data_IF_511033622675
#
_entry.id   IF_511033622675
#
_cell.length_a   1.000
_cell.length_b   1.000
_cell.length_c   1.000
_cell.angle_alpha   90.00
_cell.angle_beta   90.00
_cell.angle_gamma   90.00
#
_symmetry.space_group_name_H-M   'P 1'
#
loop_
_entity.id
_entity.type
_entity.pdbx_description
1 polymer ?
#
# COMPACT_ATOMS: atom_id res chain seq x y z
N UNK A 1 12.37 16.70 22.62
CA UNK A 1 12.27 16.81 21.04
C UNK A 1 13.36 15.54 21.25
N UNK A 2 14.52 15.14 22.33
CA UNK A 2 15.30 14.15 21.82
C UNK A 2 15.07 12.73 21.75
N UNK A 3 14.20 12.01 22.77
CA UNK A 3 13.02 11.77 22.63
C UNK A 3 12.33 10.84 21.49
N UNK A 4 12.02 11.98 20.86
CA UNK A 4 11.17 11.01 19.32
C UNK A 4 12.66 11.17 18.79
N UNK A 5 13.50 11.92 18.37
CA UNK A 5 14.52 11.37 18.11
C UNK A 5 15.38 9.87 17.96
N UNK A 6 15.66 9.71 19.27
CA UNK A 6 15.98 8.94 19.73
C UNK A 6 14.66 7.30 18.82
N UNK A 7 13.59 7.57 18.99
CA UNK A 7 12.77 6.29 18.38
C UNK A 7 12.47 6.24 17.24
N UNK A 8 13.17 7.46 16.51
CA UNK A 8 13.13 7.38 14.85
C UNK A 8 14.54 6.62 14.53
N UNK A 9 15.61 6.87 15.30
CA UNK A 9 16.80 6.05 15.11
C UNK A 9 17.13 4.71 15.43
N UNK A 10 15.90 4.18 16.70
CA UNK A 10 15.97 3.40 16.95
C UNK A 10 14.77 1.65 15.97
N UNK A 11 14.58 3.14 15.37
CA UNK A 11 13.48 2.44 13.99
C UNK A 11 14.18 2.30 12.78
N UNK A 12 15.32 2.72 12.77
CA UNK A 12 16.14 3.15 11.69
C UNK A 12 15.83 4.11 10.27
N UNK A 13 14.48 5.00 10.61
CA UNK A 13 14.24 5.81 10.48
C UNK A 13 15.18 7.01 10.09
N UNK A 14 16.28 7.50 10.16
CA UNK A 14 16.82 8.31 10.37
C UNK A 14 18.26 7.39 9.45
N UNK A 15 18.51 6.62 8.85
CA UNK A 15 19.20 5.61 8.13
C UNK A 15 19.63 6.46 6.76
N UNK A 16 20.30 7.16 6.21
CA UNK A 16 20.59 7.57 5.12
C UNK A 16 19.72 6.84 3.71
N UNK A 17 19.87 5.80 3.38
CA UNK A 17 19.07 4.72 2.76
C UNK A 17 17.32 4.68 3.05
N UNK A 18 17.49 5.03 4.50
CA UNK A 18 15.44 5.17 4.24
C UNK A 18 15.07 5.97 4.80
N UNK A 19 15.74 7.10 4.68
CA UNK A 19 15.58 8.44 4.33
C UNK A 19 15.59 9.10 2.99
N UNK A 20 16.67 8.24 1.90
CA UNK A 20 16.57 7.97 0.87
C UNK A 20 15.24 7.61 0.12
N UNK A 21 15.13 6.39 0.33
CA UNK A 21 13.44 5.63 0.30
C UNK A 21 12.50 6.48 0.38
N UNK A 22 11.94 7.05 1.44
CA UNK A 22 11.23 7.92 2.00
C UNK A 22 10.90 9.29 0.94
N UNK A 23 12.04 10.07 0.86
CA UNK A 23 11.94 11.05 -0.23
C UNK A 23 11.60 10.56 -1.34
N UNK A 24 12.11 9.19 -2.35
CA UNK A 24 11.65 8.84 -2.96
C UNK A 24 10.35 8.27 -2.86
N UNK A 25 9.96 8.08 -2.16
CA UNK A 25 8.29 8.07 -2.35
C UNK A 25 7.73 9.06 -2.15
N UNK A 26 7.73 10.34 -1.64
CA UNK A 26 7.43 11.22 -1.69
C UNK A 26 7.08 11.92 -2.67
N UNK A 27 8.05 12.28 -3.37
CA UNK A 27 8.55 12.60 -4.84
C UNK A 27 7.41 12.14 -5.86
N UNK A 28 7.59 10.40 -5.84
CA UNK A 28 6.28 9.91 -6.93
C UNK A 28 4.98 10.14 -6.02
N UNK A 29 4.61 9.89 -5.21
CA UNK A 29 2.98 9.98 -4.52
C UNK A 29 2.88 11.18 -3.85
N UNK A 30 3.57 12.11 -3.40
CA UNK A 30 2.96 13.17 -2.34
C UNK A 30 3.47 12.66 -0.69
N UNK A 31 2.21 12.96 -0.12
CA UNK A 31 2.04 12.98 1.03
C UNK A 31 1.01 11.95 1.63
N UNK A 32 0.65 10.77 1.24
CA UNK A 32 -0.40 9.99 1.23
C UNK A 32 -0.07 8.61 1.72
N UNK A 33 -1.10 7.24 1.74
CA UNK A 33 -1.17 6.77 2.28
C UNK A 33 -0.64 5.56 1.80
N UNK A 34 -0.52 5.82 0.13
CA UNK A 34 0.12 5.29 -1.08
C UNK A 34 2.06 5.44 -0.84
N UNK A 35 2.64 6.35 -0.47
CA UNK A 35 3.63 7.03 0.22
C UNK A 35 4.16 6.11 1.10
N UNK A 36 3.56 5.73 2.31
CA UNK A 36 4.02 5.39 3.05
C UNK A 36 3.50 3.34 2.79
N UNK A 37 3.14 3.20 2.05
CA UNK A 37 3.04 1.65 1.49
C UNK A 37 3.77 1.16 0.89
N UNK A 38 4.42 2.51 -0.12
CA UNK A 38 5.95 2.25 -1.08
C UNK A 38 6.61 2.22 0.27
N UNK A 39 7.38 2.87 0.74
CA UNK A 39 7.84 3.18 1.69
C UNK A 39 8.18 1.96 2.67
N UNK A 40 7.46 1.71 3.42
CA UNK A 40 6.85 -0.02 3.71
C UNK A 40 7.74 -1.27 3.25
N UNK A 41 7.06 -1.19 1.77
CA UNK A 41 7.72 -2.18 0.44
C UNK A 41 9.09 -2.09 0.47
N UNK A 42 9.82 -1.11 0.38
CA UNK A 42 10.47 -1.36 -0.06
C UNK A 42 11.70 -1.11 1.59
N UNK A 43 10.96 -0.86 2.71
CA UNK A 43 12.09 -1.11 3.85
C UNK A 43 11.76 -2.58 4.32
N UNK A 44 10.51 -3.50 4.36
CA UNK A 44 9.92 -3.83 5.22
C UNK A 44 9.03 -5.52 4.01
N UNK A 45 9.46 -5.32 2.83
CA UNK A 45 8.95 -5.84 1.72
C UNK A 45 8.49 -7.70 1.98
N UNK A 46 9.68 -8.14 2.92
CA UNK A 46 8.56 -9.99 3.22
C UNK A 46 7.81 -9.57 4.28
N UNK A 47 8.06 -8.65 5.31
CA UNK A 47 7.17 -8.77 6.23
C UNK A 47 5.85 -9.12 6.14
N UNK A 48 4.75 -9.38 6.41
CA UNK A 48 3.29 -9.31 6.73
C UNK A 48 3.17 -7.94 6.93
N UNK A 49 2.20 -7.59 6.04
CA UNK A 49 1.48 -6.27 6.13
C UNK A 49 -0.25 -6.67 6.58
N UNK A 50 -0.32 -7.70 6.08
CA UNK A 50 -1.78 -7.88 6.35
C UNK A 50 -2.09 -9.71 6.15
N UNK A 51 -3.03 -9.99 7.54
CA UNK A 51 -3.18 -11.22 7.42
C UNK A 51 -5.22 -11.44 7.56
N UNK A 52 -5.24 -12.35 7.15
CA UNK A 52 -6.92 -12.99 6.99
C UNK A 52 -6.89 -14.20 6.74
N UNK A 53 -8.21 -14.48 7.87
CA UNK A 53 -8.45 -16.18 7.98
C UNK A 53 -7.87 -17.12 6.52
N UNK A 54 -8.15 -16.41 5.57
CA UNK A 54 -7.36 -17.32 4.36
C UNK A 54 -6.24 -16.46 3.29
N UNK A 55 -5.74 -15.79 3.68
CA UNK A 55 -4.41 -15.19 2.95
C UNK A 55 -3.46 -13.92 3.84
N UNK A 56 -2.59 -14.27 3.69
CA UNK A 56 -1.18 -13.51 4.33
C UNK A 56 -0.80 -12.33 3.14
N UNK A 57 -0.52 -11.17 2.95
CA UNK A 57 -0.09 -10.82 2.37
C UNK A 57 1.41 -9.79 2.55
N UNK A 58 2.52 -10.01 2.28
CA UNK A 58 3.70 -9.06 2.47
C UNK A 58 3.48 -7.68 1.95
N UNK A 59 4.22 -6.78 2.55
CA UNK A 59 4.13 -5.87 2.01
C UNK A 59 4.40 -5.07 0.88
N UNK A 60 5.13 -6.23 -0.20
CA UNK A 60 5.58 -6.24 -1.20
C UNK A 60 4.29 -6.62 -2.15
N UNK A 61 3.71 -7.56 -1.89
CA UNK A 61 2.76 -8.20 -2.72
C UNK A 61 1.29 -6.92 -2.34
N UNK A 62 1.44 -6.33 -1.08
CA UNK A 62 0.03 -5.55 -0.88
C UNK A 62 0.16 -4.28 -1.78
N UNK A 63 1.66 -3.41 -1.95
CA UNK A 63 1.84 -2.16 -2.54
C UNK A 63 1.53 -2.68 -4.32
N UNK A 64 2.37 -4.61 -4.94
CA UNK A 64 1.84 -4.65 -6.18
C UNK A 64 0.71 -4.34 -6.56
N UNK A 65 -0.63 -5.12 -5.88
CA UNK A 65 -1.44 -5.04 -5.86
C UNK A 65 -2.64 -3.48 -5.87
N UNK A 66 -2.12 -2.88 -5.10
CA UNK A 66 -2.31 -1.37 -5.25
C UNK A 66 -1.95 -0.57 -6.29
N UNK A 67 -0.79 -0.72 -6.82
CA UNK A 67 -0.62 -0.14 -8.10
C UNK A 67 -1.40 -0.79 -9.25
N UNK A 68 -1.64 -2.15 -9.21
CA UNK A 68 -2.76 -2.93 -10.25
C UNK A 68 -3.95 -2.46 -10.08
N UNK A 69 -4.50 -2.00 -8.82
CA UNK A 69 -5.80 -1.18 -8.59
C UNK A 69 -5.60 -0.01 -8.86
N UNK A 70 -4.45 0.89 -9.03
CA UNK A 70 -4.62 2.37 -9.47
C UNK A 70 -4.57 2.26 -10.82
N UNK A 71 -3.76 1.42 -11.86
CA UNK A 71 -4.14 1.37 -12.69
C UNK A 71 -5.41 1.11 -13.89
N UNK A 72 -5.68 -0.04 -12.94
CA UNK A 72 -7.51 -0.56 -13.31
C UNK A 72 -8.59 0.91 -13.30
N UNK A 73 -8.60 1.70 -12.02
CA UNK A 73 -9.31 2.72 -11.50
C UNK A 73 -9.07 4.31 -12.96
N UNK A 74 -7.28 4.13 -12.99
CA UNK A 74 -7.51 5.13 -13.84
C UNK A 74 -7.63 4.89 -15.34
N UNK A 75 -7.50 3.70 -15.90
CA UNK A 75 -7.56 3.09 -17.22
C UNK A 75 -8.89 3.37 -17.81
N UNK A 76 -9.79 2.21 -16.42
CA UNK A 76 -11.16 1.50 -17.37
C UNK A 76 -12.13 2.38 -16.34
N UNK A 77 -12.10 3.17 -15.43
CA UNK A 77 -12.94 3.95 -14.52
C UNK A 77 -12.07 6.03 -15.16
N UNK A 78 -11.39 5.92 -15.39
CA UNK A 78 -10.60 7.31 -15.70
C UNK A 78 -10.72 8.01 -14.51
N UNK A 79 -10.54 7.38 -13.24
CA UNK A 79 -10.92 7.67 -11.89
C UNK A 79 -9.69 8.47 -11.45
N UNK A 80 -8.82 9.94 -12.23
CA UNK A 80 -8.26 11.06 -11.61
C UNK A 80 -8.12 11.77 -10.97
N UNK A 81 -7.56 12.65 -10.81
CA UNK A 81 -7.45 13.79 -9.54
C UNK A 81 -8.88 14.44 -9.29
N UNK A 82 -9.12 14.74 -8.19
CA UNK A 82 -10.30 15.68 -8.07
C UNK A 82 -11.59 14.78 -8.27
N UNK A 83 -11.85 13.53 -9.28
CA UNK A 83 -12.80 12.81 -8.89
C UNK A 83 -13.31 12.05 -7.81
N UNK A 84 -14.32 11.57 -7.40
CA UNK A 84 -14.85 10.99 -6.52
C UNK A 84 -14.93 9.48 -6.19
N UNK A 85 -14.87 8.48 -5.71
CA UNK A 85 -15.90 7.17 -5.88
C UNK A 85 -16.32 6.98 -4.38
N UNK A 86 -17.29 6.37 -3.80
CA UNK A 86 -17.97 5.81 -3.00
C UNK A 86 -17.09 4.12 -3.04
N UNK A 87 -16.91 3.82 -2.00
CA UNK A 87 -16.21 2.62 -1.33
C UNK A 87 -17.14 1.96 -0.71
N UNK A 88 -17.91 1.14 -0.97
CA UNK A 88 -19.04 -0.16 -0.42
C UNK A 88 -17.72 -1.35 -0.31
N UNK A 89 -17.56 -1.80 0.65
CA UNK A 89 -16.87 -3.26 1.41
C UNK A 89 -17.04 -3.49 2.57
N UNK A 90 -17.21 -4.84 2.53
CA UNK A 90 -16.94 -5.46 4.13
C UNK A 90 -15.78 -5.70 4.00
N UNK A 91 -15.10 -6.00 5.78
CA UNK A 91 -13.98 -6.15 6.19
C UNK A 91 -13.11 -7.25 5.69
N UNK A 92 -13.26 -7.86 4.47
CA UNK A 92 -12.89 -8.71 4.06
C UNK A 92 -11.94 -8.45 3.15
N UNK A 93 -10.98 -9.08 3.41
CA UNK A 93 -9.43 -8.56 1.98
C UNK A 93 -10.20 -8.76 0.70
N UNK A 94 -9.73 -7.44 -0.10
CA UNK A 94 -9.86 -7.64 -1.33
C UNK A 94 -9.12 -8.47 -1.93
N UNK A 95 -9.16 -9.90 -2.49
CA UNK A 95 -7.93 -10.74 -2.94
C UNK A 95 -7.85 -10.16 -4.64
N UNK A 96 -7.23 -10.55 -5.11
CA UNK A 96 -7.31 -10.40 -6.33
C UNK A 96 -7.59 -11.31 -7.34
N UNK A 97 -9.13 -11.41 -7.86
CA UNK A 97 -9.20 -12.13 -8.94
C UNK A 97 -9.02 -13.56 -8.90
N UNK A 98 -9.95 -14.18 -8.20
CA UNK A 98 -10.37 -15.97 -8.18
C UNK A 98 -11.74 -16.30 -7.65
N UNK A 99 -12.67 -15.22 -7.97
CA UNK A 99 -13.97 -15.21 -8.19
C UNK A 99 -14.52 -15.25 -9.36
N UNK A 100 -14.26 -15.85 -10.41
CA UNK A 100 -14.82 -16.05 -11.65
C UNK A 100 -15.67 -16.85 -11.35
N UNK A 101 -17.48 -17.05 -11.89
CA UNK A 101 -18.46 -17.74 -11.66
C UNK A 101 -18.76 -18.89 -10.53
N UNK A 102 -19.81 -18.44 -9.66
CA UNK A 102 -20.49 -18.94 -9.70
C UNK A 102 -22.05 -18.56 -9.79
N UNK A 103 -22.53 -18.52 -11.66
CA UNK A 103 -24.01 -17.86 -11.48
C UNK A 103 -24.15 -19.49 -11.78
N UNK A 104 -25.68 -19.82 -11.74
CA UNK A 104 -25.97 -20.99 -12.13
C UNK A 104 -25.61 -21.62 -10.64
N UNK A 105 -26.80 -22.62 -10.59
CA UNK A 105 -28.59 -23.35 -10.36
C UNK A 105 -28.67 -22.78 -9.21
#
# INVERSE_FOLDING_TARGET
MLKLLYIFYKMKLLSPLTLLRLTAAVYRYGINLMTLLNFSARTYGEKLALVDEGESLTYHQLYAQAEQLCAVLQTRYQLTRGKKAGLACSNLVVAPSSRQLKKSD
#
